data_IF_926445679109
#
_entry.id   IF_926445679109
#
_cell.length_a   1.000
_cell.length_b   1.000
_cell.length_c   1.000
_cell.angle_alpha   90.00
_cell.angle_beta   90.00
_cell.angle_gamma   90.00
#
_symmetry.space_group_name_H-M   'P 1'
#
loop_
_entity.id
_entity.type
_entity.pdbx_description
1 polymer ?
#
# COMPACT_ATOMS: atom_id res chain seq x y z
N UNK A 1 -8.28 17.90 5.42
CA UNK A 1 -8.29 16.40 5.39
C UNK A 1 -7.30 15.00 6.78
N UNK A 2 -8.30 14.93 7.53
CA UNK A 2 -7.62 13.95 9.02
C UNK A 2 -7.27 13.02 7.97
N UNK A 3 -5.94 13.15 9.34
CA UNK A 3 -4.80 11.95 8.68
C UNK A 3 -5.29 11.16 9.17
N UNK A 4 -5.88 10.05 9.05
CA UNK A 4 -6.09 8.43 9.47
C UNK A 4 -4.73 7.69 9.68
N UNK A 5 -4.19 7.52 11.31
CA UNK A 5 -3.63 7.05 11.39
C UNK A 5 -3.51 5.24 12.26
N UNK A 6 -3.49 4.51 11.48
CA UNK A 6 -4.02 3.00 12.57
C UNK A 6 -2.59 3.00 13.33
N UNK A 7 -2.58 2.56 14.10
CA UNK A 7 -1.80 1.72 15.31
C UNK A 7 -1.55 0.45 15.52
N UNK A 8 -0.10 -0.18 14.83
CA UNK A 8 0.59 -1.36 14.90
C UNK A 8 1.26 -1.56 16.52
N UNK A 9 0.76 -2.94 17.32
CA UNK A 9 1.09 -3.41 18.03
C UNK A 9 2.45 -4.82 17.65
N UNK A 10 3.31 -4.91 17.97
CA UNK A 10 4.04 -5.61 18.10
C UNK A 10 5.04 -6.47 19.07
N UNK A 11 4.98 -7.54 19.24
CA UNK A 11 5.76 -8.57 19.95
C UNK A 11 6.91 -9.52 19.35
N UNK A 12 7.88 -9.39 19.81
CA UNK A 12 8.84 -9.82 19.71
C UNK A 12 9.71 -10.99 20.75
N UNK A 13 10.63 -11.79 20.47
CA UNK A 13 11.56 -12.11 21.11
C UNK A 13 12.73 -11.19 21.17
N UNK A 14 13.21 -11.53 22.89
CA UNK A 14 13.87 -10.82 23.23
C UNK A 14 15.08 -10.13 22.46
N UNK A 15 15.79 -11.52 21.97
CA UNK A 15 17.05 -11.78 21.51
C UNK A 15 16.87 -10.66 19.77
N UNK A 16 15.94 -10.82 19.05
CA UNK A 16 15.09 -10.24 17.83
C UNK A 16 15.43 -8.49 18.51
N UNK A 17 14.51 -8.19 19.36
CA UNK A 17 13.97 -6.98 19.24
C UNK A 17 15.50 -5.85 20.35
N UNK A 18 16.61 -6.70 20.80
CA UNK A 18 17.98 -6.61 21.11
C UNK A 18 18.82 -6.18 19.87
N UNK A 19 18.30 -7.19 18.75
CA UNK A 19 19.57 -6.98 17.39
C UNK A 19 18.66 -5.56 16.62
N UNK A 20 17.52 -5.68 16.91
CA UNK A 20 16.64 -4.55 16.06
C UNK A 20 16.99 -3.19 16.90
N UNK A 21 17.14 -2.58 17.61
CA UNK A 21 17.51 -2.38 18.86
C UNK A 21 18.83 -1.47 18.47
N UNK A 22 19.99 -2.50 18.48
CA UNK A 22 21.01 -2.03 18.30
C UNK A 22 21.40 -1.57 16.78
N UNK A 23 20.48 -2.01 15.52
CA UNK A 23 20.89 -1.98 14.56
C UNK A 23 20.16 0.27 14.34
N UNK A 24 18.95 0.03 15.07
CA UNK A 24 18.29 1.20 15.22
C UNK A 24 19.50 2.78 15.36
N UNK A 25 19.85 1.72 16.86
CA UNK A 25 20.95 2.84 17.28
C UNK A 25 21.63 3.35 16.50
N UNK A 26 22.46 2.35 15.83
CA UNK A 26 23.52 2.39 14.88
C UNK A 26 23.44 3.93 13.79
N UNK A 27 22.10 3.71 13.63
CA UNK A 27 21.64 4.73 12.60
C UNK A 27 21.10 6.53 13.76
N UNK A 28 21.35 6.43 14.90
CA UNK A 28 20.51 7.11 15.67
C UNK A 28 18.74 7.20 15.47
N UNK A 29 18.52 6.02 15.07
CA UNK A 29 16.79 6.52 15.26
C UNK A 29 16.54 5.60 16.05
N UNK A 30 14.99 6.20 16.61
CA UNK A 30 14.23 5.47 17.52
C UNK A 30 13.77 4.32 16.58
N UNK A 31 13.37 3.19 17.59
CA UNK A 31 13.12 1.73 17.46
C UNK A 31 11.61 1.83 16.19
N UNK A 32 10.86 2.30 16.66
CA UNK A 32 9.85 2.81 15.40
C UNK A 32 9.98 3.49 14.28
N UNK A 33 10.69 4.38 14.40
CA UNK A 33 11.23 4.96 12.87
C UNK A 33 12.14 3.86 11.91
N UNK A 34 12.73 3.15 12.74
CA UNK A 34 13.22 2.17 11.99
C UNK A 34 12.54 1.18 11.95
N UNK A 35 11.78 0.40 12.26
CA UNK A 35 10.43 -0.33 11.96
C UNK A 35 9.92 -0.09 10.77
N UNK A 36 9.55 1.56 10.70
CA UNK A 36 8.30 1.92 9.95
C UNK A 36 8.98 2.20 8.56
N UNK A 37 10.56 2.33 8.65
CA UNK A 37 11.47 2.12 7.41
C UNK A 37 11.68 1.07 6.87
N UNK A 38 11.52 -0.11 7.21
CA UNK A 38 11.79 -1.26 6.92
C UNK A 38 10.05 -1.74 6.50
N UNK A 39 9.32 -1.68 6.99
CA UNK A 39 8.03 -1.89 6.58
C UNK A 39 8.15 -1.04 5.15
N UNK A 40 7.96 0.16 5.48
CA UNK A 40 8.22 1.25 3.98
C UNK A 40 8.93 0.32 2.57
N UNK A 41 10.07 -0.05 3.16
CA UNK A 41 10.93 -0.60 2.07
C UNK A 41 10.59 -1.82 1.60
N UNK A 42 9.64 -2.37 2.52
CA UNK A 42 9.18 -3.74 2.14
C UNK A 42 7.99 -3.67 1.35
N UNK A 43 7.21 -2.63 1.29
CA UNK A 43 6.03 -1.79 0.93
C UNK A 43 6.23 -1.45 -0.52
N UNK A 44 7.29 -1.07 -0.52
CA UNK A 44 8.11 -0.09 -1.66
C UNK A 44 8.02 -0.69 -2.93
N UNK A 45 8.45 -2.07 -3.09
CA UNK A 45 8.33 -3.13 -3.98
C UNK A 45 7.05 -3.61 -4.52
N UNK A 46 6.47 -3.73 -3.09
CA UNK A 46 5.14 -3.95 -3.48
C UNK A 46 4.86 -3.04 -4.22
N UNK A 47 4.36 -2.80 -5.63
CA UNK A 47 3.47 -2.55 -6.34
C UNK A 47 1.93 -2.42 -5.86
N UNK A 48 1.60 -1.50 -5.22
CA UNK A 48 0.32 -1.42 -4.59
C UNK A 48 -1.14 -2.09 -5.17
N UNK A 49 -1.27 -3.60 -4.70
CA UNK A 49 -1.95 -4.36 -5.52
C UNK A 49 -3.41 -3.68 -5.99
N UNK A 50 -3.24 -3.00 -7.18
CA UNK A 50 -3.97 -2.60 -8.14
C UNK A 50 -4.40 -4.12 -8.60
N UNK A 51 -5.47 -4.09 -7.65
CA UNK A 51 -6.27 -5.30 -7.59
C UNK A 51 -6.43 -5.64 -9.32
N UNK A 52 -5.73 -6.28 -9.98
CA UNK A 52 -6.08 -6.47 -11.33
C UNK A 52 -7.01 -6.89 -11.73
N UNK A 53 -8.10 -5.78 -11.82
CA UNK A 53 -9.54 -6.47 -12.56
C UNK A 53 -9.44 -7.66 -13.14
N UNK A 54 -10.77 -8.69 -12.48
CA UNK A 54 -10.64 -9.61 -13.09
C UNK A 54 -10.64 -9.79 -14.71
N UNK A 55 -11.02 -10.27 -15.48
CA UNK A 55 -10.58 -10.57 -16.95
C UNK A 55 -12.22 -9.74 -17.24
N UNK A 56 -12.91 -10.55 -16.59
CA UNK A 56 -14.97 -9.77 -16.74
C UNK A 56 -14.24 -7.97 -16.84
N UNK A 57 -13.63 -7.66 -15.71
CA UNK A 57 -14.45 -5.86 -14.99
C UNK A 57 -13.52 -5.60 -15.86
N UNK A 58 -12.16 -5.89 -16.82
CA UNK A 58 -11.12 -5.09 -17.84
C UNK A 58 -12.06 -4.81 -19.13
N UNK A 59 -12.73 -6.20 -19.48
CA UNK A 59 -13.39 -6.55 -20.85
C UNK A 59 -15.00 -5.08 -20.57
N UNK A 60 -15.43 -5.15 -19.42
CA UNK A 60 -16.68 -4.54 -19.51
C UNK A 60 -16.10 -2.71 -19.30
N UNK A 61 -14.94 -2.32 -18.86
CA UNK A 61 -14.49 -1.24 -19.01
C UNK A 61 -13.74 -0.85 -20.62
N UNK A 62 -13.29 -1.86 -20.69
CA UNK A 62 -12.55 -1.27 -22.40
C UNK A 62 -14.14 -1.00 -23.58
N UNK A 63 -15.37 -2.22 -22.77
CA UNK A 63 -16.57 -1.98 -23.15
C UNK A 63 -16.57 -0.44 -23.57
N UNK A 64 -17.31 -0.15 -22.12
CA UNK A 64 -17.52 1.01 -21.83
C UNK A 64 -16.74 2.21 -22.39
N UNK A 65 -15.53 2.33 -22.37
CA UNK A 65 -14.48 3.11 -23.05
C UNK A 65 -14.77 3.37 -24.36
N UNK A 66 -15.14 2.08 -25.27
CA UNK A 66 -15.17 1.90 -26.30
C UNK A 66 -16.76 2.64 -26.96
N UNK A 67 -17.80 2.34 -26.30
CA UNK A 67 -18.96 2.78 -26.58
C UNK A 67 -19.09 4.44 -26.18
N UNK A 68 -18.19 4.85 -25.01
CA UNK A 68 -17.95 6.17 -24.68
C UNK A 68 -17.68 6.98 -25.84
N UNK A 69 -16.64 6.66 -26.93
CA UNK A 69 -15.75 6.89 -27.62
C UNK A 69 -16.82 6.89 -28.97
N UNK A 70 -17.66 5.85 -29.22
CA UNK A 70 -18.61 6.26 -30.25
C UNK A 70 -20.07 6.74 -30.01
N UNK A 71 -20.01 7.31 -28.89
CA UNK A 71 -21.38 8.70 -28.43
C UNK A 71 -22.46 7.63 -28.46
N UNK A 72 -22.53 6.58 -27.76
CA UNK A 72 -23.54 5.74 -27.54
C UNK A 72 -24.53 5.89 -25.94
N UNK A 73 -23.31 6.91 -25.09
CA UNK A 73 -24.06 6.73 -23.76
C UNK A 73 -24.98 8.35 -24.00
N UNK A 74 -26.19 8.05 -23.08
CA UNK A 74 -27.33 8.49 -22.51
C UNK A 74 -26.34 9.74 -21.27
N UNK A 75 -26.81 10.95 -21.49
CA UNK A 75 -26.33 11.90 -20.65
C UNK A 75 -27.42 11.25 -19.30
N UNK A 76 -27.13 11.36 -18.13
CA UNK A 76 -27.59 10.86 -16.96
C UNK A 76 -28.20 12.58 -16.79
N UNK A 77 -29.53 12.97 -16.51
CA UNK A 77 -30.35 13.49 -16.43
C UNK A 77 -30.81 13.43 -14.92
#
# INVERSE_FOLDING_TARGET
MSIQTTQVKITLPDELYLLLKSKAQKYGLPLASYVKNLVLNDVKDVDIPVFKMSKQREKIALKALNDYKKGKTTPVS
#
